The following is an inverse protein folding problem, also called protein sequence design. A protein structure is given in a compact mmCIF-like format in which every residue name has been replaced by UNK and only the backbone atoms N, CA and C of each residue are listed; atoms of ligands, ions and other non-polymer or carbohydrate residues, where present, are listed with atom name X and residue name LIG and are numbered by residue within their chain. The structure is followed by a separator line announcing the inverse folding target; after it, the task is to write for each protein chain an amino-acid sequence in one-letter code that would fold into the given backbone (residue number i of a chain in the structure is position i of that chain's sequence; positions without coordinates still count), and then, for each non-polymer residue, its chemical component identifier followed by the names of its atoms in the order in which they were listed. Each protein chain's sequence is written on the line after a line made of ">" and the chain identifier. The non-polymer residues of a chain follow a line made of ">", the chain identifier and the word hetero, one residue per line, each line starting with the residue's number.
data_IF_301745258594
#
_entry.id   IF_301745258594
#
_cell.length_a   1.000
_cell.length_b   1.000
_cell.length_c   1.000
_cell.angle_alpha   90.00
_cell.angle_beta   90.00
_cell.angle_gamma   90.00
#
_symmetry.space_group_name_H-M   'P 1'
#
loop_
_entity.id
_entity.type
_entity.pdbx_description
1 polymer ?
#
# COMPACT_ATOMS: atom_id res chain seq x y z
N UNK A 1 -15.65 -8.21 34.87
CA UNK A 1 -14.82 -8.99 34.28
C UNK A 1 -15.19 -8.29 32.64
N UNK A 2 -13.90 -7.85 32.01
CA UNK A 2 -13.63 -7.20 30.91
C UNK A 2 -12.12 -8.29 30.52
N UNK A 3 -12.26 -8.65 30.30
CA UNK A 3 -10.61 -9.35 28.78
C UNK A 3 -10.21 -8.29 28.12
N UNK A 4 -9.24 -7.63 28.95
CA UNK A 4 -8.54 -6.68 28.19
C UNK A 4 -7.49 -7.22 27.11
N UNK A 5 -8.29 -7.54 26.22
CA UNK A 5 -7.02 -8.56 24.64
C UNK A 5 -6.70 -7.27 23.66
N UNK A 6 -5.66 -6.73 24.30
CA UNK A 6 -4.09 -5.81 23.66
C UNK A 6 -3.68 -6.21 22.70
N UNK A 7 -3.94 -5.99 21.21
CA UNK A 7 -2.89 -6.44 20.56
C UNK A 7 -1.55 -6.26 20.75
N UNK A 8 -0.29 -6.84 20.47
CA UNK A 8 0.68 -6.96 20.69
C UNK A 8 1.08 -5.76 19.48
N UNK A 9 1.92 -4.73 19.59
CA UNK A 9 2.83 -3.96 18.37
C UNK A 9 3.37 -5.13 17.16
N UNK A 10 2.62 -4.44 15.90
CA UNK A 10 3.68 -5.59 15.27
C UNK A 10 5.41 -5.93 15.46
N UNK A 11 6.11 -6.50 15.28
CA UNK A 11 7.41 -6.87 15.68
C UNK A 11 8.51 -5.64 14.65
N UNK A 12 7.90 -5.76 13.60
CA UNK A 12 8.38 -5.01 12.31
C UNK A 12 7.99 -3.31 12.22
N UNK A 13 8.49 -2.32 12.38
CA UNK A 13 8.37 -1.12 12.16
C UNK A 13 8.13 -0.68 10.66
N UNK A 14 7.43 -0.02 10.10
CA UNK A 14 6.59 0.65 9.41
C UNK A 14 7.85 1.55 8.54
N UNK A 15 8.61 2.10 9.02
CA UNK A 15 9.10 3.63 8.90
C UNK A 15 10.17 3.43 7.71
N UNK A 16 11.14 2.27 7.32
CA UNK A 16 11.73 1.89 6.39
C UNK A 16 11.66 1.50 5.20
N UNK A 17 9.87 1.06 5.11
CA UNK A 17 8.98 0.54 3.80
C UNK A 17 9.14 1.89 3.44
N UNK A 18 10.20 1.71 1.50
CA UNK A 18 9.93 2.16 0.56
C UNK A 18 8.34 1.87 -0.84
N UNK A 19 7.70 3.02 -0.62
CA UNK A 19 6.42 2.29 -1.71
C UNK A 19 6.70 3.71 -2.76
N UNK A 20 7.08 2.36 -3.80
CA UNK A 20 6.76 3.93 -5.72
C UNK A 20 5.57 4.70 -5.48
N UNK A 21 5.69 6.13 -5.81
CA UNK A 21 4.21 6.76 -5.59
C UNK A 21 3.50 6.43 -6.76
N UNK A 22 4.19 5.80 -8.02
CA UNK A 22 3.51 5.40 -8.76
C UNK A 22 3.78 3.95 -9.64
N UNK A 23 3.12 2.73 -9.66
CA UNK A 23 3.54 1.64 -10.41
C UNK A 23 2.60 1.28 -11.90
N UNK A 24 3.33 0.80 -12.80
CA UNK A 24 2.83 1.02 -14.19
C UNK A 24 2.26 -0.71 -14.24
N UNK A 25 1.42 -1.03 -15.07
CA UNK A 25 1.07 -2.52 -14.64
C UNK A 25 2.23 -3.29 -15.63
N UNK A 26 2.13 -4.70 -14.76
CA UNK A 26 3.14 -5.41 -14.51
C UNK A 26 2.28 -6.95 -15.91
N UNK A 27 2.61 -6.93 -16.76
CA UNK A 27 2.10 -7.42 -18.22
C UNK A 27 3.60 -7.83 -18.86
N UNK A 28 3.47 -9.76 -18.89
CA UNK A 28 4.49 -10.21 -19.66
C UNK A 28 6.13 -9.83 -19.47
N UNK A 29 5.94 -10.02 -18.00
CA UNK A 29 7.41 -9.41 -17.63
C UNK A 29 8.00 -7.95 -17.57
N UNK A 30 6.98 -6.94 -18.40
CA UNK A 30 7.16 -5.57 -18.32
C UNK A 30 6.68 -4.77 -17.79
N UNK A 31 6.87 -3.96 -17.02
CA UNK A 31 5.73 -2.69 -16.15
C UNK A 31 5.40 -2.07 -17.60
N UNK A 32 4.37 -1.78 -18.21
CA UNK A 32 3.31 -1.53 -19.14
C UNK A 32 2.50 0.30 -18.41
N UNK A 33 2.51 1.37 -19.09
CA UNK A 33 1.45 2.41 -18.35
C UNK A 33 0.02 2.10 -18.65
N UNK A 34 -0.43 2.39 -17.67
CA UNK A 34 -1.96 2.34 -18.33
C UNK A 34 -2.44 2.57 -19.50
N UNK A 35 -3.03 2.10 -20.50
CA UNK A 35 -3.27 2.22 -22.10
C UNK A 35 -4.29 3.99 -21.65
N UNK A 36 -5.29 4.18 -21.17
CA UNK A 36 -6.15 5.38 -21.04
C UNK A 36 -5.47 6.21 -19.72
N UNK A 37 -4.28 6.13 -19.22
CA UNK A 37 -3.65 6.48 -17.91
C UNK A 37 -3.93 7.04 -16.82
N UNK A 38 -5.56 6.03 -16.51
CA UNK A 38 -5.85 5.81 -15.33
C UNK A 38 -5.51 5.05 -14.58
N UNK A 39 -5.01 5.61 -13.05
CA UNK A 39 -4.76 4.83 -11.87
C UNK A 39 -5.95 5.00 -10.70
N UNK A 40 -5.38 3.82 -10.10
CA UNK A 40 -6.57 4.14 -8.91
C UNK A 40 -5.73 4.24 -7.40
N UNK A 41 -6.18 4.85 -6.34
CA UNK A 41 -5.29 5.41 -5.78
C UNK A 41 -5.14 4.07 -4.71
N UNK A 42 -4.39 3.53 -3.77
CA UNK A 42 -3.88 2.94 -3.06
C UNK A 42 -3.96 3.55 -1.47
N UNK A 43 -4.37 3.17 -1.14
CA UNK A 43 -4.89 4.25 0.15
C UNK A 43 -4.02 2.90 1.40
N UNK A 44 -3.86 3.44 2.69
CA UNK A 44 -3.40 2.41 3.92
C UNK A 44 -4.54 2.72 4.13
N UNK A 45 -5.06 1.38 4.88
CA UNK A 45 -6.25 0.78 5.89
C UNK A 45 -6.52 1.63 7.08
N UNK A 46 -5.37 1.78 7.84
CA UNK A 46 -4.90 2.35 9.22
C UNK A 46 -5.84 3.81 9.15
N UNK A 47 -5.35 4.47 8.25
CA UNK A 47 -5.71 5.82 8.04
C UNK A 47 -5.59 6.80 6.92
N UNK A 48 -5.93 6.18 5.98
CA UNK A 48 -6.84 6.88 5.21
C UNK A 48 -5.67 7.18 4.61
N UNK A 49 -4.54 7.62 4.55
CA UNK A 49 -3.19 8.15 3.85
C UNK A 49 -2.82 7.36 2.19
N UNK A 50 -2.63 8.49 1.53
CA UNK A 50 -2.68 7.86 -0.07
C UNK A 50 -0.82 7.52 0.09
N UNK A 51 -1.16 6.24 -0.38
CA UNK A 51 0.04 5.80 -0.64
C UNK A 51 0.89 5.70 -2.14
N UNK A 52 -0.03 5.31 -2.83
CA UNK A 52 0.49 5.39 -4.37
C UNK A 52 -0.66 5.33 -5.58
N UNK A 53 -0.19 5.58 -6.64
CA UNK A 53 -1.13 5.25 -7.66
C UNK A 53 -0.58 4.24 -8.65
N UNK A 54 -1.86 3.20 -9.12
CA UNK A 54 -1.81 1.67 -9.45
C UNK A 54 -2.37 1.78 -11.04
#
# INVERSE_FOLDING_TARGET
>A
MKKDWSYSPAPESADHIQINKKNDLFIDGKFIPSKKGNYFETINPANEEKLADV
#
